data_IF_279782357742
#
_entry.id   IF_279782357742
#
_cell.length_a   1.000
_cell.length_b   1.000
_cell.length_c   1.000
_cell.angle_alpha   90.00
_cell.angle_beta   90.00
_cell.angle_gamma   90.00
#
_symmetry.space_group_name_H-M   'P 1'
#
loop_
_entity.id
_entity.type
_entity.pdbx_description
1 polymer ?
#
# COMPACT_ATOMS: atom_id res chain seq x y z
N UNK A 1 9.21 -14.54 6.20
CA UNK A 1 9.97 -13.87 7.18
C UNK A 1 9.61 -12.39 7.53
N UNK A 2 8.77 -11.96 8.55
CA UNK A 2 8.40 -10.83 8.79
C UNK A 2 9.31 -9.74 8.77
N UNK A 3 8.75 -8.51 8.46
CA UNK A 3 10.18 -6.93 8.59
C UNK A 3 10.04 -6.20 10.14
N UNK A 4 10.56 -7.38 11.05
CA UNK A 4 10.44 -6.84 12.36
C UNK A 4 10.80 -5.26 12.39
N UNK A 5 11.62 -4.52 11.65
CA UNK A 5 12.23 -2.84 11.94
C UNK A 5 10.97 -2.61 11.31
N UNK A 6 10.65 -2.42 10.73
CA UNK A 6 9.08 -1.31 10.09
C UNK A 6 8.03 -1.64 10.86
N UNK A 7 8.21 -2.72 11.52
CA UNK A 7 6.50 -3.59 12.45
C UNK A 7 6.96 -2.56 13.75
N UNK A 8 8.06 -2.29 14.38
CA UNK A 8 8.45 -2.12 15.56
C UNK A 8 7.99 -0.16 15.53
N UNK A 9 8.77 0.18 14.15
CA UNK A 9 7.82 1.60 13.79
C UNK A 9 6.50 2.13 13.82
N UNK A 10 6.32 0.98 13.00
CA UNK A 10 4.39 1.43 13.10
C UNK A 10 3.94 0.73 14.31
N UNK A 11 4.32 -0.34 15.08
CA UNK A 11 4.03 0.38 16.31
C UNK A 11 3.95 1.54 17.59
N UNK A 12 5.14 2.14 17.29
CA UNK A 12 5.67 2.87 18.30
C UNK A 12 4.67 4.41 17.55
N UNK A 13 4.23 4.46 15.78
CA UNK A 13 3.46 5.48 15.83
C UNK A 13 2.14 5.49 15.96
N UNK A 14 1.30 3.81 16.05
CA UNK A 14 0.37 3.42 16.55
C UNK A 14 0.03 4.22 18.14
N UNK A 15 1.60 3.77 19.28
CA UNK A 15 1.29 4.27 20.66
C UNK A 15 0.98 5.21 20.69
N UNK A 16 2.02 5.90 20.13
CA UNK A 16 1.95 7.50 19.90
C UNK A 16 0.96 8.30 19.96
N UNK A 17 -0.04 7.65 19.02
CA UNK A 17 -1.33 8.71 18.58
C UNK A 17 -2.28 8.08 18.89
N UNK A 18 -2.39 6.68 19.68
CA UNK A 18 -3.55 6.00 19.76
C UNK A 18 -3.96 5.70 21.11
N UNK A 19 -2.50 5.47 21.82
CA UNK A 19 -2.02 4.51 23.32
C UNK A 19 -2.54 2.90 23.08
N UNK A 20 -3.69 2.91 24.33
CA UNK A 20 -4.61 1.69 23.85
C UNK A 20 -5.99 1.74 23.39
N UNK A 21 -6.54 3.09 22.92
CA UNK A 21 -7.61 2.91 22.48
C UNK A 21 -8.18 1.95 21.72
N UNK A 22 -9.75 1.44 22.38
CA UNK A 22 -10.56 0.70 21.76
C UNK A 22 -11.21 0.67 20.43
N UNK A 23 -11.56 2.04 19.85
CA UNK A 23 -12.18 2.09 18.93
C UNK A 23 -11.03 2.66 17.90
N UNK A 24 -10.06 2.15 17.91
CA UNK A 24 -8.66 2.12 17.01
C UNK A 24 -8.79 1.16 16.05
N UNK A 25 -8.45 0.31 15.04
CA UNK A 25 -8.18 -0.76 14.04
C UNK A 25 -6.77 -0.51 14.16
N UNK A 26 -6.08 -1.60 14.54
CA UNK A 26 -4.79 -2.21 14.15
C UNK A 26 -4.21 -1.76 12.87
N UNK A 27 -2.75 -1.66 12.40
CA UNK A 27 -2.35 -1.18 11.28
C UNK A 27 -1.81 -2.44 10.70
N UNK A 28 -1.80 -1.95 9.19
CA UNK A 28 -1.60 -3.24 8.37
C UNK A 28 0.01 -3.32 9.09
N UNK A 29 0.37 -4.30 8.88
CA UNK A 29 1.92 -5.05 9.58
C UNK A 29 2.76 -5.25 7.69
N UNK A 30 4.05 -5.37 8.16
CA UNK A 30 4.84 -5.81 6.37
C UNK A 30 5.29 -7.16 7.06
N UNK A 31 4.92 -7.74 5.90
CA UNK A 31 5.95 -8.80 5.87
C UNK A 31 7.48 -8.81 5.69
N UNK A 32 8.37 -9.40 5.00
CA UNK A 32 9.28 -8.94 4.79
C UNK A 32 9.48 -8.57 2.48
N UNK A 33 10.13 -8.08 2.79
CA UNK A 33 10.30 -7.17 1.18
C UNK A 33 10.65 -7.81 0.51
N UNK A 34 10.38 -8.13 -0.72
CA UNK A 34 11.17 -8.46 -1.97
C UNK A 34 11.69 -7.35 -3.01
N UNK A 35 13.39 -7.04 -3.41
CA UNK A 35 13.63 -6.14 -3.75
C UNK A 35 13.27 -5.72 -5.44
N UNK A 36 13.18 -5.23 -6.06
CA UNK A 36 13.03 -4.96 -7.48
C UNK A 36 10.98 -5.15 -7.76
N UNK A 37 11.34 -5.74 -8.97
CA UNK A 37 10.02 -5.70 -9.48
C UNK A 37 9.60 -4.79 -9.93
N UNK A 38 7.65 -4.34 -9.42
CA UNK A 38 6.75 -3.50 -9.52
C UNK A 38 6.67 -3.01 -8.16
N UNK A 39 6.49 -1.62 -7.46
CA UNK A 39 5.44 -1.64 -6.49
C UNK A 39 4.13 -0.96 -6.81
N UNK A 40 3.33 -1.48 -6.38
CA UNK A 40 2.12 -0.71 -6.62
C UNK A 40 1.79 -0.07 -5.35
N UNK A 41 1.55 1.04 -5.19
CA UNK A 41 0.78 2.35 -4.21
C UNK A 41 -0.64 2.74 -4.22
N UNK A 42 -1.36 2.50 -3.20
CA UNK A 42 -2.37 2.36 -2.01
C UNK A 42 -2.38 3.73 -1.54
N UNK A 43 -3.57 4.09 -1.06
CA UNK A 43 -3.97 4.94 0.13
C UNK A 43 -3.88 4.55 1.19
N UNK A 44 -4.91 3.98 1.92
CA UNK A 44 -4.53 2.99 2.71
C UNK A 44 -5.83 1.59 3.03
N UNK A 45 -5.46 0.90 3.76
CA UNK A 45 -6.43 -0.64 3.39
C UNK A 45 -7.65 -0.52 3.74
N UNK A 46 -8.52 -0.57 3.19
CA UNK A 46 -9.87 -0.78 3.15
C UNK A 46 -10.29 -2.10 4.73
N UNK A 47 -11.27 -1.31 5.44
CA UNK A 47 -11.90 -2.54 6.10
C UNK A 47 -13.40 -3.04 6.08
N UNK A 48 -13.14 -4.29 5.44
CA UNK A 48 -14.55 -4.98 5.05
C UNK A 48 -14.50 -6.41 5.88
N UNK A 49 -15.57 -6.08 6.79
CA UNK A 49 -15.48 -7.96 7.58
C UNK A 49 -16.35 -8.77 6.59
N UNK A 50 -17.16 -8.49 5.85
CA UNK A 50 -18.24 -9.09 4.97
C UNK A 50 -16.78 -9.63 4.24
N UNK A 51 -16.17 -9.08 3.86
CA UNK A 51 -15.56 -9.52 2.27
C UNK A 51 -14.27 -10.82 3.11
N UNK A 52 -13.58 -10.32 4.51
CA UNK A 52 -12.44 -10.90 5.32
C UNK A 52 -13.38 -12.32 5.45
N UNK A 53 -14.44 -12.50 5.88
CA UNK A 53 -14.96 -13.64 6.46
C UNK A 53 -15.83 -14.89 5.24
N UNK A 54 -15.50 -14.26 4.04
CA UNK A 54 -15.70 -14.92 3.17
C UNK A 54 -13.97 -15.44 2.42
N UNK A 55 -13.18 -14.74 2.94
CA UNK A 55 -11.89 -15.20 2.28
C UNK A 55 -11.66 -16.59 3.66
N UNK A 56 -11.72 -16.18 4.55
CA UNK A 56 -11.15 -17.14 5.86
C UNK A 56 -11.76 -18.29 6.14
N UNK A 57 -12.74 -18.17 5.29
CA UNK A 57 -14.03 -19.78 5.19
C UNK A 57 -12.82 -20.71 5.21
N UNK A 58 -13.03 -21.46 6.08
CA UNK A 58 -12.18 -22.97 5.49
C UNK A 58 -10.70 -23.16 6.06
N UNK A 59 -10.47 -21.92 6.67
CA UNK A 59 -8.85 -21.62 6.95
C UNK A 59 -8.63 -21.62 8.78
N UNK A 60 -7.90 -21.63 8.73
CA UNK A 60 -7.42 -21.35 10.77
C UNK A 60 -8.12 -20.36 11.51
N UNK A 61 -8.49 -19.19 10.38
CA UNK A 61 -8.97 -17.86 10.99
C UNK A 61 -10.37 -18.09 10.76
N UNK A 62 -11.22 -19.11 10.49
CA UNK A 62 -12.54 -19.03 10.48
C UNK A 62 -13.53 -18.79 11.71
N UNK A 63 -12.87 -18.83 12.67
CA UNK A 63 -13.40 -18.55 14.09
C UNK A 63 -12.92 -17.43 14.51
N UNK A 64 -12.52 -16.34 14.02
CA UNK A 64 -12.03 -14.67 14.46
C UNK A 64 -13.14 -14.20 14.02
N UNK A 65 -13.73 -13.53 15.19
CA UNK A 65 -14.41 -12.04 14.36
C UNK A 65 -13.62 -11.14 14.43
N UNK A 66 -13.63 -10.04 13.12
CA UNK A 66 -12.38 -9.66 12.33
C UNK A 66 -12.86 -8.12 13.22
N UNK A 67 -13.85 -7.66 13.83
CA UNK A 67 -13.63 -6.46 14.53
C UNK A 67 -13.16 -6.86 15.50
N UNK A 68 -12.81 -7.70 16.89
CA UNK A 68 -12.19 -7.81 17.82
C UNK A 68 -10.99 -7.84 17.25
N UNK A 69 -10.72 -8.61 16.43
CA UNK A 69 -8.80 -9.45 15.96
C UNK A 69 -8.49 -8.44 15.27
N UNK A 70 -9.10 -6.89 14.74
CA UNK A 70 -8.39 -5.92 13.90
C UNK A 70 -8.40 -4.61 15.35
N UNK A 71 -9.28 -5.41 16.28
CA UNK A 71 -9.24 -3.76 17.36
C UNK A 71 -7.56 -3.79 17.74
N UNK A 72 -7.27 -2.46 17.82
CA UNK A 72 -5.66 -2.15 18.23
C UNK A 72 -5.35 -2.63 19.72
N UNK A 73 -6.11 -2.46 20.27
CA UNK A 73 -5.82 -2.44 22.00
C UNK A 73 -5.51 -4.14 22.30
N UNK A 74 -6.01 -5.02 21.66
CA UNK A 74 -5.19 -6.31 21.55
C UNK A 74 -4.02 -6.26 20.81
N UNK A 75 -3.77 -5.87 19.54
CA UNK A 75 -2.47 -5.71 19.14
C UNK A 75 -1.36 -5.00 19.93
N UNK A 76 -1.96 -3.83 20.68
CA UNK A 76 -1.01 -3.23 21.42
C UNK A 76 0.10 -4.01 22.46
N UNK A 77 -0.62 -4.97 22.90
CA UNK A 77 -0.58 -5.62 24.21
C UNK A 77 0.08 -7.36 23.84
N UNK A 78 -0.25 -7.86 22.62
CA UNK A 78 0.05 -9.00 22.24
C UNK A 78 1.01 -9.08 20.94
N UNK A 79 2.24 -9.55 21.30
CA UNK A 79 3.03 -9.50 19.92
C UNK A 79 2.39 -10.94 18.89
N UNK A 80 2.18 -12.08 19.44
CA UNK A 80 1.50 -12.69 18.87
C UNK A 80 0.00 -12.71 17.86
N UNK A 81 -0.66 -11.48 18.48
CA UNK A 81 -1.75 -10.82 17.58
C UNK A 81 -1.01 -10.40 16.33
N UNK A 82 0.35 -9.70 16.12
CA UNK A 82 0.93 -8.33 15.55
C UNK A 82 1.29 -10.08 14.33
N UNK A 83 1.88 -10.99 14.79
CA UNK A 83 2.13 -12.17 13.55
C UNK A 83 0.95 -12.67 13.48
N UNK A 84 -0.39 -12.93 13.92
CA UNK A 84 -1.57 -13.19 13.56
C UNK A 84 -1.97 -12.58 12.36
N UNK A 85 -1.83 -11.05 12.70
CA UNK A 85 -2.33 -10.04 11.80
C UNK A 85 -1.54 -9.72 10.13
N UNK A 86 -0.28 -10.47 10.28
CA UNK A 86 0.51 -10.66 9.26
C UNK A 86 0.37 -11.98 8.04
N UNK A 87 -0.13 -13.13 8.94
CA UNK A 87 -0.82 -14.49 8.61
C UNK A 87 -1.65 -14.28 7.74
N UNK A 88 -3.09 -13.58 8.01
CA UNK A 88 -4.29 -12.99 7.59
C UNK A 88 -3.97 -12.16 6.68
N UNK A 89 -3.32 -11.06 6.86
CA UNK A 89 -2.63 -10.25 5.54
C UNK A 89 -2.02 -10.52 4.52
N UNK A 90 -1.14 -12.14 4.65
CA UNK A 90 -0.84 -12.85 3.17
C UNK A 90 -1.90 -13.58 2.37
N UNK A 91 -2.77 -14.29 3.13
CA UNK A 91 -4.42 -15.37 3.20
C UNK A 91 -5.10 -14.06 2.18
N UNK A 92 -5.49 -12.74 2.70
CA UNK A 92 -6.18 -11.79 1.92
C UNK A 92 -5.54 -11.81 0.47
N UNK A 93 -4.73 -11.09 0.96
CA UNK A 93 -3.49 -10.81 -0.52
C UNK A 93 -3.26 -12.00 -1.84
N UNK A 94 -3.17 -13.00 -1.43
CA UNK A 94 -3.60 -14.36 -2.71
C UNK A 94 -5.06 -14.10 -2.64
N UNK A 95 -6.20 -14.32 -2.01
CA UNK A 95 -7.73 -14.72 -2.59
C UNK A 95 -8.60 -13.26 -2.97
N UNK A 96 -7.50 -11.86 -2.68
CA UNK A 96 -9.08 -11.05 -2.53
C UNK A 96 -8.67 -10.38 -4.58
N UNK A 97 -9.79 -10.28 -4.84
CA UNK A 97 -9.66 -10.30 -5.98
C UNK A 97 -9.42 -8.37 -6.56
N UNK A 98 -9.10 -8.07 -5.75
CA UNK A 98 -8.57 -6.58 -5.63
C UNK A 98 -7.45 -6.43 -6.33
N UNK A 99 -6.31 -7.69 -6.02
CA UNK A 99 -5.13 -7.62 -6.59
C UNK A 99 -5.04 -8.31 -8.07
N UNK A 100 -6.31 -8.90 -8.25
CA UNK A 100 -5.84 -10.00 -9.65
C UNK A 100 -5.30 -8.89 -10.81
N UNK A 101 -5.51 -7.65 -10.91
CA UNK A 101 -4.82 -6.74 -12.00
C UNK A 101 -3.59 -6.63 -12.03
N UNK A 102 -3.35 -6.11 -10.73
CA UNK A 102 -1.63 -6.09 -10.32
C UNK A 102 -0.98 -7.68 -10.76
N UNK A 103 -1.20 -8.69 -10.49
CA UNK A 103 -0.93 -10.03 -10.57
C UNK A 103 -0.81 -10.27 -12.33
N UNK A 104 -2.00 -10.03 -13.20
CA UNK A 104 -1.82 -9.84 -14.77
C UNK A 104 -0.44 -9.11 -14.92
N UNK A 105 -0.46 -7.96 -14.70
CA UNK A 105 0.62 -6.41 -14.75
C UNK A 105 2.17 -7.92 -14.86
N UNK A 106 1.70 -8.13 -13.57
CA UNK A 106 3.17 -8.48 -12.92
C UNK A 106 4.12 -9.69 -13.86
N UNK A 107 2.82 -10.73 -13.94
CA UNK A 107 3.03 -12.16 -15.10
C UNK A 107 3.70 -11.42 -16.82
N UNK A 108 2.32 -10.63 -16.84
CA UNK A 108 2.77 -9.71 -18.20
C UNK A 108 4.59 -9.29 -18.43
N UNK A 109 4.89 -8.80 -16.82
CA UNK A 109 6.25 -8.09 -16.91
C UNK A 109 7.07 -9.21 -16.58
N UNK A 110 6.83 -10.37 -16.35
CA UNK A 110 7.95 -12.02 -16.20
C UNK A 110 8.16 -11.22 -14.35
N UNK A 111 7.77 -10.59 -13.93
CA UNK A 111 8.19 -10.29 -12.37
C UNK A 111 7.41 -10.23 -11.38
N UNK A 112 7.82 -10.36 -10.20
CA UNK A 112 7.38 -9.79 -9.24
C UNK A 112 6.27 -8.45 -8.36
N UNK A 113 5.83 -8.59 -7.87
CA UNK A 113 5.12 -7.16 -7.59
C UNK A 113 4.86 -7.25 -5.90
N UNK A 114 4.67 -5.74 -5.67
CA UNK A 114 4.83 -5.44 -4.20
C UNK A 114 3.47 -4.50 -4.09
N UNK A 115 2.37 -4.71 -3.07
CA UNK A 115 1.61 -3.55 -2.92
C UNK A 115 1.69 -2.69 -1.35
N UNK A 116 1.94 -1.68 -1.26
CA UNK A 116 1.37 -1.02 -0.11
C UNK A 116 0.72 0.48 -0.08
N UNK A 117 0.18 0.50 1.06
CA UNK A 117 -0.43 1.66 1.25
C UNK A 117 0.64 3.16 1.12
N UNK A 118 0.11 4.14 1.13
CA UNK A 118 0.87 5.43 1.79
C UNK A 118 0.71 5.55 2.93
N UNK A 119 -0.50 5.07 3.97
CA UNK A 119 -0.81 4.68 5.18
C UNK A 119 -1.66 3.85 5.69
N UNK A 120 -0.47 2.94 6.87
CA UNK A 120 -1.20 1.60 7.12
C UNK A 120 -2.12 1.76 7.79
N UNK A 121 -3.34 2.88 7.98
CA UNK A 121 -4.55 2.97 8.79
C UNK A 121 -5.80 2.67 8.08
N UNK A 122 -6.15 1.63 8.83
CA UNK A 122 -7.48 0.73 8.18
C UNK A 122 -8.65 1.44 8.29
N UNK A 123 -9.36 2.11 7.25
CA UNK A 123 -9.98 2.80 7.07
C UNK A 123 -10.95 2.50 5.95
N UNK A 124 -12.40 2.89 5.94
CA UNK A 124 -12.81 1.79 4.04
C UNK A 124 -13.60 3.86 3.29
N UNK A 125 -13.79 4.30 4.57
CA UNK A 125 -13.79 5.84 4.08
C UNK A 125 -12.88 6.75 3.62
N UNK A 126 -12.35 7.21 2.49
CA UNK A 126 -11.25 8.12 2.01
C UNK A 126 -11.30 9.39 2.84
N UNK A 127 -12.63 10.02 2.64
CA UNK A 127 -12.80 11.31 3.29
C UNK A 127 -12.74 11.39 4.68
N UNK A 128 -13.30 10.43 5.72
CA UNK A 128 -12.85 10.16 6.48
C UNK A 128 -11.26 10.20 7.23
N UNK A 129 -10.95 9.00 6.35
CA UNK A 129 -9.11 8.93 6.58
C UNK A 129 -8.61 10.34 6.63
N UNK A 130 -8.64 10.87 5.34
CA UNK A 130 -7.90 11.99 5.35
C UNK A 130 -8.42 13.17 5.81
N UNK A 131 -9.42 13.30 6.91
CA UNK A 131 -9.39 14.08 8.08
C UNK A 131 -8.68 13.68 9.11
N UNK A 132 -8.21 12.65 9.56
CA UNK A 132 -7.66 12.29 10.56
C UNK A 132 -5.77 12.90 9.81
N UNK A 133 -5.11 12.22 8.53
CA UNK A 133 -4.04 12.50 8.73
C UNK A 133 -3.46 13.59 7.85
N UNK A 134 -4.65 14.78 7.95
CA UNK A 134 -4.57 16.38 7.45
C UNK A 134 -5.30 17.12 8.23
N UNK A 135 -4.21 18.17 8.20
CA UNK A 135 -4.91 20.16 8.73
C UNK A 135 -5.82 19.94 8.41
N UNK A 136 -6.51 21.74 8.58
CA UNK A 136 -7.44 22.27 8.36
C UNK A 136 -7.31 22.97 6.98
N UNK A 137 -5.63 22.81 6.78
CA UNK A 137 -5.45 23.32 5.40
C UNK A 137 -5.15 22.57 4.30
N UNK A 138 -5.47 21.03 4.46
CA UNK A 138 -4.88 19.69 3.57
C UNK A 138 -3.22 19.41 3.70
N UNK A 139 -2.84 20.19 4.07
CA UNK A 139 -1.46 19.33 4.70
C UNK A 139 -1.09 17.96 5.66
N UNK A 140 -0.83 17.68 5.47
CA UNK A 140 -0.20 16.25 6.49
C UNK A 140 -0.36 16.67 7.67
N UNK A 141 -0.81 16.07 8.87
CA UNK A 141 -0.49 16.48 10.45
C UNK A 141 0.58 15.41 10.64
N UNK A 142 0.77 15.43 12.29
CA UNK A 142 1.93 14.93 12.89
C UNK A 142 1.26 13.10 12.35
N UNK A 143 0.63 12.67 12.85
CA UNK A 143 0.12 11.01 12.63
C UNK A 143 0.66 10.58 11.03
N UNK A 144 0.12 11.75 9.78
CA UNK A 144 0.40 11.45 8.55
C UNK A 144 1.90 11.75 7.82
N UNK A 145 2.37 12.36 8.55
CA UNK A 145 4.02 12.57 8.19
C UNK A 145 5.17 11.03 8.88
N UNK A 146 4.37 11.26 10.38
CA UNK A 146 4.93 9.58 10.73
C UNK A 146 4.65 8.09 9.46
N UNK A 147 3.43 8.57 9.29
CA UNK A 147 3.14 6.82 8.17
C UNK A 147 3.97 7.55 7.41
N UNK A 148 4.40 8.63 6.80
CA UNK A 148 4.71 8.64 5.18
C UNK A 148 6.34 8.69 5.56
N UNK A 149 6.55 8.99 6.48
CA UNK A 149 8.28 8.31 6.97
C UNK A 149 8.47 6.83 7.01
N UNK A 150 7.61 5.82 7.65
CA UNK A 150 7.62 5.02 7.40
C UNK A 150 7.65 4.58 6.13
N UNK A 151 6.44 4.59 5.16
CA UNK A 151 6.34 4.17 3.70
C UNK A 151 7.89 4.51 2.98
N UNK A 152 8.37 5.82 3.63
CA UNK A 152 9.41 5.69 2.61
C UNK A 152 10.49 4.94 3.00
N UNK A 153 10.69 4.39 4.18
CA UNK A 153 11.57 3.79 4.37
C UNK A 153 11.32 1.93 3.61
N UNK A 154 10.00 1.92 3.69
CA UNK A 154 9.79 0.59 2.82
C UNK A 154 9.98 0.83 1.31
N UNK A 155 9.89 1.80 0.85
CA UNK A 155 10.06 2.38 -0.31
C UNK A 155 11.53 2.18 -0.60
N UNK A 156 12.19 2.62 0.31
CA UNK A 156 13.45 2.24 0.06
C UNK A 156 14.66 0.88 0.13
N UNK A 157 13.60 0.06 1.09
CA UNK A 157 13.67 -1.42 1.37
C UNK A 157 13.17 -1.79 0.20
N UNK A 158 12.24 -1.58 -0.84
CA UNK A 158 11.76 -2.54 -1.84
C UNK A 158 12.65 -2.03 -2.92
N UNK A 159 13.18 -0.77 -2.73
CA UNK A 159 13.88 -0.45 -3.59
C UNK A 159 13.09 -0.99 -5.55
N UNK A 160 12.10 -0.36 -5.93
CA UNK A 160 11.64 -1.22 -6.80
C UNK A 160 12.08 -0.74 -8.34
N UNK A 161 12.03 -1.60 -9.17
CA UNK A 161 12.45 -1.49 -10.59
C UNK A 161 11.03 -0.06 -11.02
N UNK A 162 10.05 -0.42 -10.85
CA UNK A 162 8.50 0.11 -11.17
C UNK A 162 7.80 0.77 -10.23
N UNK A 163 7.46 1.69 -10.15
CA UNK A 163 6.00 2.40 -9.63
C UNK A 163 5.37 2.67 -10.16
N UNK A 164 4.24 1.94 -9.43
CA UNK A 164 2.72 2.47 -10.02
C UNK A 164 1.57 3.15 -9.21
N UNK A 165 0.85 4.29 -8.69
CA UNK A 165 0.30 5.03 -7.62
C UNK A 165 -1.64 4.89 -8.10
N UNK A 166 -1.85 3.42 -7.54
CA UNK A 166 -2.96 3.29 -8.14
C UNK A 166 -4.47 3.67 -7.48
N UNK A 167 -4.44 4.93 -7.32
CA UNK A 167 -5.28 5.79 -6.30
C UNK A 167 -5.20 7.22 -6.18
N UNK A 168 -6.60 7.91 -6.70
CA UNK A 168 -6.50 9.19 -7.32
C UNK A 168 -5.73 10.56 -5.81
N UNK A 169 -6.29 9.73 -4.56
CA UNK A 169 -5.80 11.03 -3.47
C UNK A 169 -4.47 10.72 -3.46
N UNK A 170 -3.38 8.98 -3.62
CA UNK A 170 -2.57 9.02 -3.27
C UNK A 170 -1.28 9.77 -4.18
N UNK A 171 -2.00 9.47 -5.99
CA UNK A 171 -1.19 10.14 -6.87
C UNK A 171 -1.15 12.15 -6.49
N UNK A 172 -2.25 12.85 -5.77
CA UNK A 172 -1.75 13.93 -5.54
C UNK A 172 -0.70 14.24 -4.32
N UNK A 173 -0.62 12.94 -3.50
CA UNK A 173 0.26 13.39 -2.06
C UNK A 173 1.30 12.76 -2.72
N UNK A 174 1.87 11.96 -3.60
CA UNK A 174 2.81 11.97 -3.91
C UNK A 174 3.62 12.92 -4.99
N UNK A 175 2.69 13.47 -5.77
CA UNK A 175 2.80 14.35 -6.75
C UNK A 175 3.63 15.75 -6.27
N UNK A 176 3.01 15.91 -4.53
CA UNK A 176 2.93 17.37 -4.30
C UNK A 176 4.25 16.87 -2.80
N UNK A 177 4.36 15.42 -2.68
CA UNK A 177 5.95 15.65 -1.98
C UNK A 177 6.98 15.25 -2.68
N UNK A 178 6.66 14.29 -3.50
CA UNK A 178 7.96 14.42 -4.94
C UNK A 178 7.92 15.22 -5.83
N UNK A 179 7.33 16.91 -5.76
CA UNK A 179 7.12 17.37 -7.27
C UNK A 179 8.53 17.90 -7.52
N UNK A 180 9.72 18.05 -6.86
CA UNK A 180 11.36 18.26 -6.82
C UNK A 180 12.29 17.64 -7.70
N UNK A 181 11.55 16.28 -7.42
CA UNK A 181 11.89 14.93 -7.76
C UNK A 181 11.74 14.15 -9.09
N UNK A 182 10.22 15.18 -9.62
CA UNK A 182 9.32 13.84 -10.58
C UNK A 182 9.87 15.07 -11.59
N UNK A 183 10.26 13.97 -12.85
CA UNK A 183 10.15 14.26 -14.17
C UNK A 183 9.42 14.06 -15.56
N UNK A 184 8.60 14.98 -16.35
CA UNK A 184 7.30 14.15 -17.31
C UNK A 184 8.84 13.85 -18.37
N UNK A 185 8.36 12.27 -19.06
CA UNK A 185 9.00 12.21 -20.38
C UNK A 185 7.72 11.71 -21.24
N UNK A 186 7.91 13.19 -22.28
CA UNK A 186 7.18 13.09 -22.81
C UNK A 186 6.76 11.59 -24.32
N UNK A 187 8.69 11.39 -24.39
CA UNK A 187 8.76 9.92 -25.39
C UNK A 187 7.82 8.46 -24.73
N UNK A 188 7.94 8.43 -23.65
CA UNK A 188 7.52 7.03 -22.90
C UNK A 188 6.77 7.62 -21.92
N UNK A 189 5.80 8.66 -21.80
CA UNK A 189 4.61 8.44 -21.27
C UNK A 189 4.27 8.29 -19.96
N UNK A 190 5.36 8.80 -18.75
CA UNK A 190 5.35 9.02 -17.62
C UNK A 190 6.32 9.83 -16.97
N UNK A 191 6.30 9.61 -15.47
CA UNK A 191 7.35 10.41 -14.78
C UNK A 191 8.33 9.66 -13.90
N UNK A 192 9.80 9.74 -14.12
CA UNK A 192 10.85 9.61 -13.56
C UNK A 192 10.66 9.90 -12.06
N UNK A 193 11.00 9.68 -10.94
CA UNK A 193 10.87 9.70 -9.74
C UNK A 193 12.57 9.52 -9.62
N UNK A 194 13.33 10.78 -9.04
CA UNK A 194 14.94 10.34 -8.61
C UNK A 194 14.47 10.47 -7.00
N UNK A 195 15.86 9.89 -6.79
CA UNK A 195 15.35 9.36 -5.09
C UNK A 195 17.27 8.82 -5.02
N UNK A 196 17.81 9.22 -3.92
CA UNK A 196 18.87 8.97 -3.57
C UNK A 196 20.12 8.49 -4.69
N UNK A 197 20.35 9.14 -6.02
CA UNK A 197 20.39 9.31 -7.15
C UNK A 197 20.21 8.35 -7.92
N UNK A 198 19.58 7.38 -7.68
CA UNK A 198 18.32 6.35 -8.86
C UNK A 198 17.79 6.97 -9.32
N UNK A 199 17.08 6.55 -10.50
CA UNK A 199 16.07 6.96 -11.63
C UNK A 199 15.01 5.60 -11.71
N UNK A 200 14.08 5.50 -11.61
CA UNK A 200 12.61 4.79 -11.28
C UNK A 200 11.46 5.47 -12.18
N UNK A 201 10.67 4.82 -13.41
CA UNK A 201 9.70 5.07 -13.93
C UNK A 201 8.44 5.45 -12.81
N UNK A 202 7.64 6.16 -12.60
CA UNK A 202 6.60 6.35 -11.80
C UNK A 202 5.38 6.27 -12.97
N UNK A 203 4.26 5.95 -12.66
CA UNK A 203 2.82 6.14 -13.43
C UNK A 203 1.83 6.14 -12.05
N UNK A 204 0.65 7.48 -12.56
CA UNK A 204 -0.01 7.85 -11.97
C UNK A 204 -1.65 7.13 -12.40
N UNK A 205 -2.07 6.73 -11.55
CA UNK A 205 -3.63 5.84 -12.35
C UNK A 205 -4.38 6.32 -11.68
N UNK A 206 -5.88 5.91 -11.83
CA UNK A 206 -7.37 5.51 -10.93
C UNK A 206 -6.95 4.32 -10.47
N UNK A 207 -7.69 3.81 -9.53
CA UNK A 207 -8.16 2.51 -8.48
C UNK A 207 -7.78 1.68 -9.84
N UNK A 208 -6.78 0.36 -9.91
CA UNK A 208 -7.11 -0.68 -10.18
C UNK A 208 -8.20 -1.66 -10.56
N UNK A 209 -8.97 -1.39 -9.24
CA UNK A 209 -10.01 -2.05 -8.79
C UNK A 209 -11.17 -1.61 -8.54
N UNK A 210 -11.94 -2.39 -8.43
CA UNK A 210 -13.64 -1.80 -8.12
C UNK A 210 -14.30 -1.50 -9.68
N UNK A 211 -15.96 -1.18 -9.31
CA UNK A 211 -16.39 -1.21 -10.54
C UNK A 211 -16.18 0.27 -11.13
N UNK A 212 -15.51 -0.07 -12.45
CA UNK A 212 -15.86 1.00 -13.72
C UNK A 212 -14.18 1.90 -12.56
N UNK A 213 -13.00 1.27 -12.34
CA UNK A 213 -12.14 2.25 -11.64
C UNK A 213 -10.99 2.76 -12.65
N UNK A 214 -10.86 1.76 -13.58
CA UNK A 214 -10.62 2.53 -15.38
C UNK A 214 -10.77 0.93 -15.90
N UNK A 215 -11.23 2.10 -16.89
CA UNK A 215 -11.88 1.03 -18.35
C UNK A 215 -10.64 0.22 -18.95
N UNK A 216 -10.73 -0.71 -19.89
CA UNK A 216 -10.14 -2.22 -20.22
C UNK A 216 -9.55 -0.93 -21.14
N UNK A 217 -9.32 -0.45 -21.86
CA UNK A 217 -8.53 0.28 -22.75
C UNK A 217 -7.50 0.99 -22.06
N UNK A 218 -7.88 2.06 -21.12
CA UNK A 218 -6.87 2.52 -19.78
C UNK A 218 -6.00 1.56 -19.56
N UNK A 219 -6.85 0.60 -18.75
CA UNK A 219 -5.58 -0.58 -18.41
C UNK A 219 -4.74 -1.17 -19.39
N UNK A 220 -4.96 -1.98 -20.34
CA UNK A 220 -4.60 -2.05 -21.33
C UNK A 220 -3.42 -1.43 -21.64
N UNK A 221 -3.27 -0.09 -21.82
CA UNK A 221 -2.25 1.02 -21.96
C UNK A 221 -1.24 0.60 -20.76
N UNK A 222 -1.89 1.20 -19.95
CA UNK A 222 -1.26 1.00 -18.53
C UNK A 222 -0.24 -0.55 -18.35
N UNK A 223 -0.78 -1.44 -18.73
CA UNK A 223 0.17 -2.76 -18.93
C UNK A 223 1.30 -2.81 -19.75
N UNK A 224 0.59 -2.21 -20.93
CA UNK A 224 2.07 -1.77 -21.90
C UNK A 224 2.89 -0.87 -21.12
N UNK A 225 2.78 -0.16 -21.02
CA UNK A 225 3.66 1.09 -20.76
C UNK A 225 4.75 0.21 -19.75
N UNK A 226 4.02 0.09 -18.66
CA UNK A 226 4.62 -0.40 -17.80
C UNK A 226 5.80 -1.68 -18.26
N UNK A 227 5.13 -2.47 -18.99
CA UNK A 227 6.08 -3.52 -19.57
C UNK A 227 7.56 -2.74 -20.31
N UNK A 228 6.81 -1.85 -20.89
CA UNK A 228 7.85 -1.09 -21.77
C UNK A 228 8.99 -0.42 -20.98
N UNK A 229 8.59 0.02 -19.73
CA UNK A 229 9.50 0.49 -18.68
C UNK A 229 10.62 -0.44 -18.26
N UNK A 230 9.74 -1.45 -17.72
CA UNK A 230 10.64 -2.72 -17.13
C UNK A 230 11.81 -3.07 -18.17
N UNK A 231 10.85 -3.72 -18.93
CA UNK A 231 12.10 -4.07 -20.37
C UNK A 231 13.22 -3.39 -20.18
N UNK A 232 13.01 -2.16 -20.41
CA UNK A 232 14.44 -1.37 -20.96
C UNK A 232 15.38 -0.78 -19.58
N UNK A 233 15.05 -1.57 -18.53
CA UNK A 233 15.79 -1.80 -17.18
C UNK A 233 16.46 -2.96 -17.21
N UNK A 234 15.93 -3.47 -17.58
CA UNK A 234 16.83 -5.14 -17.59
C UNK A 234 17.92 -5.18 -18.97
N UNK A 235 18.22 -4.58 -19.57
CA UNK A 235 19.41 -4.36 -20.40
C UNK A 235 20.24 -2.71 -19.93
#
# INVERSE_FOLDING_TARGET
MINASLNQKILAVWKKHFGTRKDVLAPIFYDNFKQGGILFIGMNPSFNPQGMRKIIRGTQFEKISPDIFYAWHTAATSPDQVDALIRLGRLVHVEYAFFKRMHEIAKECKTHFQHIDLFVYRQTKQNEFLRLVRDKKRVLNELGQDQLTIFLEALKEICPAVIVVSNAGSCGIIRDYFKSKLTWDEKRGFHWLSLDGERMPIFFSSMLSGQRALDTGSYERLKWQIRNAYSRKSN
#
